data_IF_584810347662
#
_entry.id   IF_584810347662
#
_cell.length_a   1.000
_cell.length_b   1.000
_cell.length_c   1.000
_cell.angle_alpha   90.00
_cell.angle_beta   90.00
_cell.angle_gamma   90.00
#
_symmetry.space_group_name_H-M   'P 1'
#
loop_
_entity.id
_entity.type
_entity.pdbx_description
1 polymer ?
#
# COMPACT_ATOMS: atom_id res chain seq x y z
N UNK A 1 15.63 22.57 -21.24
CA UNK A 1 13.94 22.17 -21.20
C UNK A 1 14.10 22.53 -19.44
N UNK A 2 13.61 23.70 -18.61
CA UNK A 2 13.80 24.12 -17.47
C UNK A 2 13.39 22.38 -16.45
N UNK A 3 14.45 22.20 -15.78
CA UNK A 3 13.80 20.96 -14.53
C UNK A 3 12.89 22.12 -13.86
N UNK A 4 11.60 21.97 -13.94
CA UNK A 4 10.81 22.05 -12.59
C UNK A 4 11.34 22.33 -11.51
N UNK A 5 11.71 23.48 -10.68
CA UNK A 5 12.33 23.10 -9.37
C UNK A 5 11.39 22.35 -8.50
N UNK A 6 12.14 21.03 -8.39
CA UNK A 6 11.04 20.12 -7.66
C UNK A 6 9.94 20.67 -6.13
N UNK A 7 9.11 20.34 -6.45
CA UNK A 7 8.49 20.56 -5.01
C UNK A 7 8.71 19.53 -4.50
N UNK A 8 8.77 19.78 -3.42
CA UNK A 8 9.52 18.78 -2.72
C UNK A 8 8.18 17.30 -2.32
N UNK A 9 8.48 16.31 -2.04
CA UNK A 9 7.69 15.30 -1.70
C UNK A 9 7.40 15.22 -0.63
N UNK A 10 5.96 15.11 0.11
CA UNK A 10 5.31 14.98 1.36
C UNK A 10 5.95 13.25 1.99
N UNK A 11 6.50 13.69 2.56
CA UNK A 11 6.81 12.71 3.70
C UNK A 11 6.10 11.49 3.46
N UNK A 12 4.52 11.44 3.74
CA UNK A 12 3.84 10.13 3.61
C UNK A 12 3.81 9.31 1.54
N UNK A 13 4.62 10.41 0.82
CA UNK A 13 4.97 10.18 -0.80
C UNK A 13 5.77 9.24 -0.83
N UNK A 14 7.10 9.41 0.42
CA UNK A 14 8.29 8.88 0.25
C UNK A 14 8.33 7.41 0.86
N UNK A 15 7.45 7.63 2.23
CA UNK A 15 7.10 6.32 3.09
C UNK A 15 6.35 5.11 1.70
N UNK A 16 5.50 5.89 1.49
CA UNK A 16 4.45 4.86 0.08
C UNK A 16 5.58 4.29 -0.75
N UNK A 17 6.36 5.48 -1.38
CA UNK A 17 7.67 4.92 -2.69
C UNK A 17 8.63 3.75 -2.07
N UNK A 18 8.90 4.00 -0.57
CA UNK A 18 10.14 3.04 -0.36
C UNK A 18 8.98 1.75 0.25
N UNK A 19 7.66 1.75 0.82
CA UNK A 19 7.03 0.56 0.99
C UNK A 19 6.55 -0.11 -0.70
N UNK A 20 6.00 0.42 -1.23
CA UNK A 20 6.04 -0.20 -2.76
C UNK A 20 6.83 -1.04 -3.53
N UNK A 21 8.30 -0.32 -3.21
CA UNK A 21 9.26 -0.44 -3.90
C UNK A 21 9.53 -1.78 -3.67
N UNK A 22 9.63 -2.14 -1.90
CA UNK A 22 9.79 -3.09 -1.09
C UNK A 22 8.94 -4.13 -1.57
N UNK A 23 7.26 -3.79 -1.54
CA UNK A 23 6.51 -4.79 -1.64
C UNK A 23 6.77 -5.47 -3.60
N UNK A 24 7.03 -4.39 -4.47
CA UNK A 24 7.71 -4.96 -5.92
C UNK A 24 8.38 -5.74 -5.96
N UNK A 25 9.82 -5.78 -5.37
CA UNK A 25 10.58 -6.49 -5.09
C UNK A 25 10.21 -7.82 -4.42
N UNK A 26 9.88 -7.60 -3.48
CA UNK A 26 9.04 -9.09 -2.84
C UNK A 26 8.03 -9.82 -3.66
N UNK A 27 7.13 -9.08 -4.49
CA UNK A 27 6.26 -9.89 -5.37
C UNK A 27 7.02 -10.29 -6.43
N UNK A 28 8.05 -9.98 -6.70
CA UNK A 28 8.20 -10.47 -8.07
C UNK A 28 9.20 -11.31 -7.84
N UNK A 29 10.09 -11.81 -6.60
CA UNK A 29 11.04 -12.46 -6.35
C UNK A 29 10.01 -13.75 -5.62
N UNK A 30 8.68 -13.18 -4.87
CA UNK A 30 7.89 -14.44 -4.71
C UNK A 30 7.30 -14.82 -6.11
N UNK A 31 7.01 -14.35 -7.17
CA UNK A 31 6.10 -15.03 -8.22
C UNK A 31 7.28 -15.86 -9.11
N UNK A 32 8.36 -15.28 -8.73
CA UNK A 32 9.77 -16.20 -9.61
C UNK A 32 10.10 -18.01 -8.64
N UNK A 33 9.86 -17.68 -7.71
CA UNK A 33 10.02 -18.86 -6.81
C UNK A 33 8.72 -19.74 -6.19
N UNK A 34 7.87 -19.21 -6.65
CA UNK A 34 5.85 -19.49 -6.79
C UNK A 34 4.56 -18.87 -7.77
N UNK A 35 5.26 -19.37 -8.90
CA UNK A 35 3.63 -18.87 -9.63
C UNK A 35 2.73 -18.42 -9.07
N UNK A 36 2.08 -17.26 -8.94
CA UNK A 36 1.22 -17.12 -8.21
C UNK A 36 0.06 -17.39 -9.88
N UNK A 37 -1.15 -17.87 -9.47
CA UNK A 37 -2.30 -18.66 -10.40
C UNK A 37 -3.24 -17.26 -10.18
N UNK A 38 -3.13 -16.04 -10.92
CA UNK A 38 -4.20 -15.09 -10.79
C UNK A 38 -5.34 -15.80 -11.99
N UNK A 39 -6.80 -15.42 -11.59
CA UNK A 39 -7.55 -15.53 -12.19
C UNK A 39 -7.11 -14.81 -13.70
N UNK A 40 -7.57 -14.41 -14.82
CA UNK A 40 -7.53 -14.06 -16.25
C UNK A 40 -8.50 -12.86 -16.29
N UNK A 41 -8.43 -12.07 -15.00
CA UNK A 41 -9.33 -10.80 -15.49
C UNK A 41 -8.69 -9.80 -15.99
N UNK A 42 -9.00 -10.25 -17.28
CA UNK A 42 -8.63 -8.65 -18.18
C UNK A 42 -7.72 -7.65 -17.67
N UNK A 43 -6.48 -8.13 -17.81
CA UNK A 43 -5.00 -7.67 -17.05
C UNK A 43 -5.20 -6.68 -18.43
N UNK A 44 -5.34 -5.28 -17.46
CA UNK A 44 -4.74 -4.25 -18.61
C UNK A 44 -3.53 -4.01 -18.61
N UNK A 45 -3.12 -4.68 -20.19
CA UNK A 45 -1.85 -4.68 -20.84
C UNK A 45 -1.21 -3.38 -21.01
N UNK A 46 -2.22 -2.13 -20.49
CA UNK A 46 -1.48 -1.10 -21.04
C UNK A 46 -0.36 -0.43 -20.12
N UNK A 47 0.51 0.70 -20.72
CA UNK A 47 1.28 1.61 -19.82
C UNK A 47 1.00 1.72 -18.54
N UNK A 48 -0.17 1.50 -18.45
CA UNK A 48 -0.66 2.19 -16.66
C UNK A 48 -1.35 1.06 -15.80
N UNK A 49 -0.68 0.17 -16.20
CA UNK A 49 -0.96 -1.42 -15.66
C UNK A 49 -0.05 -1.06 -14.47
N UNK A 50 -0.30 -1.17 -13.02
CA UNK A 50 0.51 -0.83 -11.71
C UNK A 50 1.20 -2.70 -11.90
N UNK A 51 2.37 -2.15 -11.29
CA UNK A 51 2.94 -3.56 -10.27
C UNK A 51 1.63 -4.99 -9.54
N UNK A 52 1.36 -5.53 -9.41
CA UNK A 52 0.81 -6.61 -8.71
C UNK A 52 1.21 -7.12 -7.39
N UNK A 53 0.93 -6.40 -6.08
CA UNK A 53 0.89 -6.47 -4.84
C UNK A 53 0.12 -7.74 -3.96
N UNK A 54 0.69 -8.79 -4.48
CA UNK A 54 -0.70 -9.78 -3.79
C UNK A 54 0.26 -10.67 -2.51
N UNK A 55 1.13 -11.02 -3.11
CA UNK A 55 1.78 -12.04 -2.11
C UNK A 55 2.34 -11.37 -0.92
N UNK A 56 2.88 -10.33 -0.80
CA UNK A 56 3.07 -9.45 0.44
C UNK A 56 2.24 -8.95 1.52
N UNK A 57 1.04 -8.62 0.71
CA UNK A 57 -0.08 -8.20 1.02
C UNK A 57 -1.02 -9.49 1.84
N UNK A 58 -0.92 -10.61 1.12
CA UNK A 58 -1.48 -12.00 1.62
C UNK A 58 -0.43 -12.69 2.63
N UNK A 59 0.69 -12.96 2.93
CA UNK A 59 1.68 -12.96 3.73
C UNK A 59 1.14 -12.15 5.00
N UNK A 60 1.71 -10.48 4.76
CA UNK A 60 0.90 -9.86 6.41
C UNK A 60 -0.27 -9.65 6.76
N UNK A 61 -1.26 -9.56 5.86
CA UNK A 61 -2.66 -10.29 6.22
C UNK A 61 -3.17 -11.06 6.77
N UNK A 62 -2.16 -12.60 6.87
CA UNK A 62 -2.88 -13.81 6.85
C UNK A 62 -1.92 -14.47 6.98
N UNK A 63 -0.91 -14.84 5.96
CA UNK A 63 -0.29 -16.37 6.36
C UNK A 63 0.52 -16.50 6.96
N UNK A 64 1.61 -15.38 7.50
CA UNK A 64 2.38 -15.65 9.10
C UNK A 64 1.68 -15.53 10.23
N UNK A 65 0.31 -15.80 9.99
CA UNK A 65 -0.18 -16.27 11.73
C UNK A 65 -1.18 -17.42 11.49
N UNK A 66 -1.14 -18.19 10.44
CA UNK A 66 -1.77 -19.24 10.17
C UNK A 66 -0.73 -20.12 10.79
N UNK A 67 -1.16 -20.96 11.96
CA UNK A 67 -0.39 -22.00 12.67
C UNK A 67 -0.48 -23.03 11.90
N UNK A 68 0.21 -24.34 12.23
CA UNK A 68 0.23 -25.43 11.41
C UNK A 68 -1.68 -26.33 11.71
N UNK A 69 -1.65 -26.06 13.08
CA UNK A 69 -2.91 -26.86 13.65
C UNK A 69 -4.08 -25.69 13.24
N UNK A 70 -4.22 -24.49 12.35
CA UNK A 70 -5.02 -23.99 11.87
C UNK A 70 -5.62 -22.72 13.00
N UNK A 71 -6.60 -21.94 12.64
CA UNK A 71 -7.01 -20.81 13.63
C UNK A 71 -7.98 -20.39 13.72
N UNK A 72 -8.94 -20.20 14.45
CA UNK A 72 -10.49 -19.47 14.04
C UNK A 72 -10.40 -18.00 13.22
N UNK A 73 -11.04 -17.91 12.25
CA UNK A 73 -11.17 -16.77 11.50
C UNK A 73 -10.99 -15.58 12.16
N UNK A 74 -12.08 -15.42 13.37
CA UNK A 74 -11.71 -14.17 14.68
C UNK A 74 -10.87 -14.24 15.51
N UNK A 75 -10.00 -14.95 15.67
CA UNK A 75 -8.60 -14.98 15.93
C UNK A 75 -7.92 -14.66 15.70
N UNK A 76 -7.62 -15.17 14.30
CA UNK A 76 -6.65 -14.90 12.95
C UNK A 76 -6.87 -13.52 12.66
N UNK A 77 -7.86 -12.58 12.65
CA UNK A 77 -8.12 -11.72 12.16
C UNK A 77 -7.84 -10.58 13.29
N UNK A 78 -7.71 -10.77 14.76
CA UNK A 78 -7.59 -10.08 15.64
C UNK A 78 -6.12 -10.04 16.05
N UNK A 79 -5.26 -10.84 15.69
CA UNK A 79 -4.23 -11.01 15.69
C UNK A 79 -3.27 -10.40 14.85
N UNK A 80 -3.72 -10.24 13.47
CA UNK A 80 -3.88 -9.82 12.17
C UNK A 80 -4.25 -8.28 12.24
N UNK A 81 -5.23 -8.02 12.84
CA UNK A 81 -5.35 -6.39 13.09
C UNK A 81 -6.26 -5.94 11.97
N UNK A 82 -6.68 -6.50 10.93
CA UNK A 82 -6.79 -7.21 9.84
C UNK A 82 -7.80 -7.52 9.56
N UNK A 83 -9.14 -7.45 8.47
CA UNK A 83 -9.89 -8.33 7.86
C UNK A 83 -8.99 -8.47 6.29
N UNK A 84 -9.05 -9.85 5.97
CA UNK A 84 -8.98 -9.88 4.67
C UNK A 84 -9.73 -10.49 3.98
N UNK A 85 -9.41 -10.80 2.84
CA UNK A 85 -10.70 -11.70 1.74
C UNK A 85 -10.34 -13.26 1.68
N UNK A 86 -10.96 -13.73 2.60
CA UNK A 86 -10.85 -15.32 3.11
C UNK A 86 -11.08 -15.67 1.80
N UNK A 87 -12.39 -15.71 0.77
CA UNK A 87 -12.76 -16.38 -0.27
C UNK A 87 -11.47 -16.00 -1.59
N UNK A 88 -10.68 -15.06 -1.72
CA UNK A 88 -9.81 -14.65 -2.56
C UNK A 88 -8.71 -15.72 -2.40
N UNK A 89 -8.27 -15.98 -0.80
CA UNK A 89 -7.15 -16.39 -0.39
C UNK A 89 -7.80 -18.28 -0.93
N UNK A 90 -9.16 -18.78 -0.77
CA UNK A 90 -9.60 -19.88 -0.58
C UNK A 90 -9.35 -20.29 -2.47
N UNK A 91 -9.71 -19.43 -2.70
CA UNK A 91 -9.83 -19.37 -4.24
C UNK A 91 -8.77 -19.69 -4.77
N UNK A 92 -7.61 -19.46 -4.63
CA UNK A 92 -6.38 -18.92 -4.73
C UNK A 92 -5.39 -20.09 -4.78
N UNK A 93 -5.69 -20.94 -3.49
CA UNK A 93 -5.70 -22.46 -3.37
C UNK A 93 -4.75 -22.38 -1.86
N UNK A 94 -4.18 -21.09 -1.30
CA UNK A 94 -3.61 -20.77 -0.32
C UNK A 94 -3.77 -21.38 1.39
N UNK A 95 -5.21 -21.05 1.32
CA UNK A 95 -6.10 -21.91 2.49
C UNK A 95 -6.96 -22.44 2.39
N UNK A 96 -7.39 -23.36 3.03
CA UNK A 96 -9.31 -23.81 3.41
C UNK A 96 -9.54 -23.33 4.41
N UNK A 97 -10.92 -23.37 4.08
CA UNK A 97 -11.85 -23.30 5.57
C UNK A 97 -12.59 -24.24 5.59
N UNK A 98 -12.56 -24.71 7.48
CA UNK A 98 -13.73 -25.64 7.44
C UNK A 98 -14.26 -25.50 9.14
N UNK A 99 -15.56 -26.18 9.17
CA UNK A 99 -15.85 -26.19 10.50
C UNK A 99 -15.16 -26.26 11.60
N UNK A 100 -14.65 -25.63 13.12
CA UNK A 100 -14.33 -26.27 14.09
C UNK A 100 -15.33 -27.19 14.27
N UNK A 101 -14.35 -28.47 14.94
CA UNK A 101 -15.30 -29.59 15.48
C UNK A 101 -15.38 -29.54 16.63
N UNK A 102 -15.43 -28.34 17.35
CA UNK A 102 -16.34 -28.16 18.59
C UNK A 102 -18.21 -27.34 18.50
N UNK A 103 -17.82 -26.91 16.84
CA UNK A 103 -18.54 -26.10 16.57
C UNK A 103 -19.98 -27.07 15.80
N UNK A 104 -20.82 -27.48 16.50
CA UNK A 104 -21.87 -27.99 16.07
C UNK A 104 -23.34 -27.43 15.52
N UNK A 105 -23.23 -26.15 14.97
CA UNK A 105 -24.28 -25.56 14.02
C UNK A 105 -24.18 -26.14 12.52
N UNK A 106 -25.50 -25.93 12.44
CA UNK A 106 -25.33 -27.00 10.44
C UNK A 106 -24.80 -25.83 9.65
N UNK A 107 -24.67 -24.35 10.02
CA UNK A 107 -23.79 -23.32 9.29
C UNK A 107 -23.18 -22.17 9.78
N UNK A 108 -22.10 -22.40 10.48
CA UNK A 108 -21.49 -21.79 11.34
C UNK A 108 -20.96 -20.28 10.98
N UNK A 109 -21.08 -19.29 11.24
CA UNK A 109 -20.41 -18.18 10.56
C UNK A 109 -18.85 -18.03 10.44
N UNK A 110 -19.04 -17.18 9.19
CA UNK A 110 -17.44 -17.26 9.25
C UNK A 110 -16.44 -16.98 9.78
N UNK A 111 -16.67 -16.11 10.74
CA UNK A 111 -15.95 -16.00 12.08
C UNK A 111 -15.13 -16.77 13.06
N UNK A 112 -16.04 -17.95 12.86
CA UNK A 112 -15.73 -19.09 13.52
C UNK A 112 -15.22 -20.11 13.18
N UNK A 113 -15.32 -20.30 11.27
CA UNK A 113 -14.26 -21.26 10.53
C UNK A 113 -12.92 -21.20 10.89
N UNK A 114 -12.27 -22.88 10.72
CA UNK A 114 -10.91 -23.01 11.23
C UNK A 114 -10.31 -22.31 10.10
N UNK A 115 -9.35 -20.96 9.49
CA UNK A 115 -8.21 -21.57 8.59
C UNK A 115 -7.14 -22.61 8.63
N UNK A 116 -6.87 -22.96 7.73
CA UNK A 116 -5.66 -23.78 7.91
C UNK A 116 -4.70 -23.51 6.13
N UNK A 117 -3.83 -24.17 6.14
CA UNK A 117 -2.86 -23.39 4.99
C UNK A 117 -2.67 -24.78 4.23
N UNK A 118 -2.81 -24.64 2.95
CA UNK A 118 -2.86 -25.75 2.02
C UNK A 118 -1.38 -26.39 1.90
N UNK A 119 -1.30 -27.41 1.42
CA UNK A 119 0.53 -27.21 0.79
C UNK A 119 0.91 -26.46 0.33
N UNK A 120 0.31 -25.93 -0.35
CA UNK A 120 0.56 -24.76 -1.41
C UNK A 120 1.00 -23.44 -0.42
N UNK A 121 0.11 -23.15 0.34
CA UNK A 121 0.15 -22.43 1.03
C UNK A 121 1.45 -22.67 2.46
N UNK A 122 1.68 -23.27 2.90
CA UNK A 122 2.97 -23.84 4.02
C UNK A 122 4.19 -23.45 2.95
N UNK A 123 4.57 -23.80 1.75
CA UNK A 123 5.68 -23.65 0.96
C UNK A 123 5.47 -22.04 0.66
N UNK A 124 4.24 -21.71 0.23
CA UNK A 124 4.20 -19.97 0.03
C UNK A 124 4.88 -19.12 0.99
N UNK A 125 4.42 -19.65 2.45
CA UNK A 125 4.75 -18.70 3.31
C UNK A 125 5.82 -18.93 3.64
N UNK A 126 6.60 -20.09 3.68
CA UNK A 126 8.02 -20.21 4.11
C UNK A 126 9.06 -19.82 3.15
N UNK A 127 8.58 -19.23 1.96
CA UNK A 127 9.54 -18.74 0.60
C UNK A 127 8.94 -17.05 0.73
N UNK A 128 7.92 -16.59 1.35
CA UNK A 128 8.00 -15.45 1.79
C UNK A 128 8.59 -14.69 2.74
N UNK A 129 9.01 -15.90 4.10
CA UNK A 129 9.11 -15.46 5.41
C UNK A 129 10.71 -15.21 5.17
N UNK A 130 11.48 -16.15 4.27
CA UNK A 130 12.90 -15.75 3.44
C UNK A 130 12.49 -14.53 2.80
N UNK A 131 12.19 -14.04 2.11
CA UNK A 131 12.32 -13.26 1.34
C UNK A 131 12.51 -11.75 2.26
N UNK A 132 11.86 -11.44 3.06
CA UNK A 132 12.03 -10.03 4.14
C UNK A 132 13.70 -10.05 3.96
N UNK A 133 14.45 -11.08 4.72
CA UNK A 133 15.89 -10.60 5.22
C UNK A 133 16.68 -10.30 3.84
N UNK A 134 15.92 -11.26 2.91
CA UNK A 134 17.27 -11.35 1.74
C UNK A 134 16.82 -9.95 0.97
N UNK A 135 15.60 -9.00 1.01
CA UNK A 135 15.82 -7.90 0.39
C UNK A 135 16.38 -6.90 1.20
N UNK A 136 15.57 -7.11 2.58
CA UNK A 136 16.45 -5.93 3.57
C UNK A 136 18.14 -5.43 2.89
N UNK A 137 18.87 -6.94 3.14
CA UNK A 137 20.00 -7.02 2.72
C UNK A 137 20.83 -7.01 1.34
N UNK A 138 19.57 -6.98 0.48
CA UNK A 138 19.86 -6.20 -0.96
C UNK A 138 19.79 -4.85 -1.26
N UNK A 139 18.73 -3.98 -0.32
CA UNK A 139 18.54 -3.12 -0.19
C UNK A 139 20.30 -2.39 1.02
N UNK A 140 20.62 -3.12 1.69
CA UNK A 140 21.79 -2.39 2.30
C UNK A 140 23.35 -2.21 1.51
N UNK A 141 22.90 -3.31 0.39
CA UNK A 141 24.22 -3.70 -0.81
C UNK A 141 23.72 -2.17 -1.62
N UNK A 142 22.40 -2.00 -1.70
CA UNK A 142 22.19 -0.57 -3.24
C UNK A 142 22.58 0.59 -2.41
N UNK A 143 21.67 0.65 -1.24
CA UNK A 143 21.63 2.08 -0.42
C UNK A 143 22.75 2.04 0.52
N UNK A 144 23.73 1.41 0.74
CA UNK A 144 24.30 1.59 1.89
C UNK A 144 23.84 1.23 3.13
N UNK A 145 24.71 0.31 4.13
CA UNK A 145 24.51 0.24 5.50
C UNK A 145 23.68 0.59 6.34
N UNK A 146 24.42 2.31 6.54
CA UNK A 146 24.35 3.57 7.19
C UNK A 146 22.87 3.94 7.05
N UNK A 147 22.63 3.99 5.45
CA UNK A 147 21.50 4.84 5.13
C UNK A 147 20.04 3.99 5.52
N UNK A 148 19.97 2.56 5.23
CA UNK A 148 19.25 1.41 5.93
C UNK A 148 18.84 1.62 7.40
N UNK A 149 20.10 1.41 8.04
CA UNK A 149 20.28 1.20 9.57
C UNK A 149 19.22 2.86 9.87
N UNK A 150 19.93 3.65 9.62
CA UNK A 150 19.47 4.89 10.20
C UNK A 150 17.42 4.92 9.66
N UNK A 151 17.32 4.37 8.52
CA UNK A 151 15.76 4.44 8.19
C UNK A 151 15.07 3.60 8.52
N UNK A 152 15.56 2.23 9.64
CA UNK A 152 15.20 1.06 10.27
C UNK A 152 15.30 1.90 11.77
N UNK A 153 16.23 2.41 12.17
CA UNK A 153 16.40 3.33 13.58
C UNK A 153 15.53 4.13 13.41
N UNK A 154 14.99 5.11 12.92
CA UNK A 154 14.02 6.28 12.85
C UNK A 154 12.82 5.59 13.00
N UNK A 155 12.21 4.90 12.24
CA UNK A 155 11.04 3.90 11.86
C UNK A 155 10.53 3.40 13.21
N UNK A 156 11.20 2.66 13.65
CA UNK A 156 11.56 1.93 15.26
C UNK A 156 11.50 2.94 16.28
N UNK A 157 11.87 3.79 16.16
CA UNK A 157 11.43 5.29 17.02
C UNK A 157 10.51 5.94 17.75
N UNK A 158 9.67 6.28 16.05
CA UNK A 158 8.29 6.76 15.69
C UNK A 158 7.48 5.53 16.20
N UNK A 159 7.41 4.29 15.91
CA UNK A 159 6.56 3.20 15.79
C UNK A 159 6.36 2.76 17.14
N UNK A 160 7.85 3.12 17.70
CA UNK A 160 7.52 2.99 19.61
C UNK A 160 6.76 3.98 20.32
N UNK A 161 6.02 4.82 19.62
CA UNK A 161 5.61 6.00 20.22
C UNK A 161 3.78 5.97 19.74
N UNK A 162 3.53 5.34 18.26
CA UNK A 162 2.87 5.07 18.16
C UNK A 162 1.26 4.48 18.69
N UNK A 163 0.22 4.08 18.53
CA UNK A 163 -0.83 3.27 18.90
C UNK A 163 -0.15 1.99 18.85
N UNK A 164 0.00 0.50 19.70
CA UNK A 164 0.43 -0.40 19.49
C UNK A 164 -0.70 -1.35 18.99
N UNK A 165 -1.94 -1.10 18.90
CA UNK A 165 -3.07 -1.65 18.44
C UNK A 165 -2.75 -1.76 16.90
N UNK A 166 -2.15 -0.71 16.11
CA UNK A 166 -1.50 -0.61 14.84
C UNK A 166 -1.27 -1.63 13.72
N UNK A 167 -1.69 -2.31 13.27
CA UNK A 167 -1.15 -3.50 12.28
C UNK A 167 0.16 -3.22 11.41
N UNK A 168 0.51 -4.57 11.24
CA UNK A 168 1.87 -4.40 10.27
C UNK A 168 2.15 -3.87 9.00
N UNK A 169 0.43 -4.39 8.76
CA UNK A 169 0.46 -3.87 7.09
C UNK A 169 -0.15 -2.65 6.83
N UNK A 170 -0.18 -2.26 5.89
CA UNK A 170 -1.46 -1.28 5.54
C UNK A 170 -3.17 -2.35 4.87
N UNK A 171 -4.22 -1.75 5.36
CA UNK A 171 -5.72 -1.44 5.24
C UNK A 171 -5.77 -1.90 3.86
N UNK A 172 -6.96 -2.91 3.72
CA UNK A 172 -7.85 -3.31 2.65
C UNK A 172 -8.50 -1.85 2.61
N UNK A 173 -8.42 -1.04 1.62
CA UNK A 173 -9.46 0.39 1.27
C UNK A 173 -10.39 -0.07 0.98
N UNK A 174 -11.60 0.12 1.70
CA UNK A 174 -13.21 -0.44 1.51
C UNK A 174 -13.58 1.15 0.57
N UNK A 175 -13.82 2.05 1.77
CA UNK A 175 -14.50 2.97 1.56
C UNK A 175 -13.67 4.49 2.15
N UNK A 176 -12.54 4.01 2.51
CA UNK A 176 -11.48 4.94 3.10
C UNK A 176 -10.69 4.50 4.37
N UNK A 177 -10.10 5.09 5.05
CA UNK A 177 -9.25 4.86 6.47
C UNK A 177 -10.10 4.81 7.55
N UNK A 178 -11.21 5.84 7.58
CA UNK A 178 -11.86 5.81 8.62
C UNK A 178 -13.04 5.43 8.55
N UNK A 179 -13.35 4.84 7.83
CA UNK A 179 -14.78 3.45 7.75
C UNK A 179 -14.51 2.72 9.00
N UNK A 180 -15.13 2.63 10.29
CA UNK A 180 -15.31 1.80 10.91
C UNK A 180 -15.47 0.55 10.53
N UNK A 181 -14.21 -0.23 10.24
CA UNK A 181 -14.61 -1.91 10.28
C UNK A 181 -15.24 -2.16 11.88
N UNK A 182 -15.38 -3.42 12.08
CA UNK A 182 -15.62 -4.55 13.15
C UNK A 182 -15.69 -3.61 14.19
N UNK A 183 -15.96 -2.88 15.52
CA UNK A 183 -15.55 -2.68 16.62
C UNK A 183 -14.33 -3.65 17.32
N UNK A 184 -13.33 -3.10 17.22
CA UNK A 184 -12.63 -3.26 18.04
C UNK A 184 -12.76 -4.28 19.00
N UNK A 185 -12.99 -5.40 19.75
CA UNK A 185 -12.79 -6.16 20.55
C UNK A 185 -11.31 -5.38 21.60
N UNK A 186 -11.08 -4.84 22.39
CA UNK A 186 -9.68 -4.87 22.81
C UNK A 186 -9.07 -5.73 23.04
N UNK A 187 -7.88 -5.50 22.47
CA UNK A 187 -6.85 -6.92 22.38
C UNK A 187 -5.54 -6.92 23.38
N UNK A 188 -5.17 -7.07 24.73
CA UNK A 188 -4.24 -7.09 25.02
C UNK A 188 -3.00 -7.07 24.15
N UNK A 189 -2.56 -6.12 24.65
CA UNK A 189 -1.30 -6.17 23.65
C UNK A 189 -0.21 -6.70 23.65
N UNK A 190 -0.10 -7.95 22.73
CA UNK A 190 1.17 -8.44 23.12
C UNK A 190 2.31 -7.57 21.80
N UNK A 191 3.07 -7.51 23.24
CA UNK A 191 4.55 -6.56 22.79
C UNK A 191 5.33 -7.49 22.29
N UNK A 192 5.23 -7.30 20.99
CA UNK A 192 6.48 -7.76 19.80
C UNK A 192 7.36 -6.55 20.39
N UNK A 193 8.20 -6.95 20.74
CA UNK A 193 9.49 -5.91 20.30
C UNK A 193 9.97 -5.20 18.64
N UNK A 194 9.46 -3.97 19.27
CA UNK A 194 9.54 -3.59 17.61
C UNK A 194 10.66 -3.53 17.18
N UNK A 195 12.09 -3.89 17.49
CA UNK A 195 13.02 -4.15 16.95
C UNK A 195 13.04 -5.01 16.02
N UNK A 196 12.80 -6.38 16.28
CA UNK A 196 12.44 -7.28 15.51
C UNK A 196 11.05 -7.67 14.09
N UNK A 197 10.18 -5.80 14.61
CA UNK A 197 10.01 -5.84 13.24
C UNK A 197 10.40 -6.06 11.55
N UNK A 198 10.74 -6.39 10.94
CA UNK A 198 10.71 -5.99 9.25
C UNK A 198 10.55 -5.03 8.98
N UNK A 199 11.30 -4.74 8.29
CA UNK A 199 10.81 -3.15 7.36
C UNK A 199 9.92 -2.36 6.96
N UNK A 200 9.08 -3.34 6.00
CA UNK A 200 8.07 -3.20 5.37
C UNK A 200 6.62 -3.03 5.96
N UNK A 201 7.19 -3.49 7.58
CA UNK A 201 6.04 -3.46 8.73
C UNK A 201 6.31 -2.00 9.34
N UNK A 202 7.43 -1.91 9.72
CA UNK A 202 7.77 -0.38 10.26
C UNK A 202 7.37 0.55 9.40
N UNK A 203 7.61 0.63 7.96
CA UNK A 203 7.25 1.04 7.22
C UNK A 203 5.60 1.55 6.58
N UNK A 204 4.89 0.16 7.00
CA UNK A 204 3.53 0.07 7.04
C UNK A 204 2.81 1.14 8.22
N UNK A 205 3.47 0.74 9.47
CA UNK A 205 2.83 1.18 10.66
C UNK A 205 2.99 2.80 10.48
N UNK A 206 3.94 3.05 10.30
CA UNK A 206 4.35 4.69 10.66
C UNK A 206 3.53 5.59 9.48
N UNK A 207 3.31 4.87 7.66
CA UNK A 207 2.89 5.42 7.34
C UNK A 207 1.27 5.37 7.01
N UNK A 208 0.62 4.33 8.04
CA UNK A 208 -0.65 4.21 8.66
C UNK A 208 -1.04 4.83 9.08
N UNK A 209 -0.02 4.89 10.18
CA UNK A 209 -0.26 6.02 11.57
C UNK A 209 -0.31 7.35 11.09
N UNK A 210 0.40 8.47 9.87
CA UNK A 210 0.49 9.09 9.42
C UNK A 210 -1.12 9.58 8.41
N UNK A 211 -1.32 8.61 7.88
CA UNK A 211 -2.84 8.34 6.88
C UNK A 211 -3.48 8.91 7.72
N UNK A 212 -3.67 8.20 9.20
CA UNK A 212 -4.64 7.91 9.97
C UNK A 212 -5.07 9.65 10.37
N UNK A 213 -3.72 10.03 10.93
CA UNK A 213 -3.42 11.57 11.24
C UNK A 213 -4.12 12.47 10.64
N UNK A 214 -3.70 12.40 9.48
CA UNK A 214 -4.24 13.04 7.98
C UNK A 214 -5.18 13.14 8.14
N UNK A 215 -6.44 11.98 7.87
CA UNK A 215 -7.94 11.98 7.58
C UNK A 215 -8.64 12.40 8.38
N UNK A 216 -8.39 12.31 9.61
CA UNK A 216 -9.13 12.71 11.00
C UNK A 216 -9.30 14.14 10.74
N UNK A 217 -8.06 15.08 10.38
CA UNK A 217 -7.88 16.35 10.23
C UNK A 217 -8.61 17.16 8.50
N UNK A 218 -8.52 16.18 7.54
CA UNK A 218 -8.94 16.23 6.15
C UNK A 218 -10.36 16.08 5.85
N UNK A 219 -11.02 16.71 4.61
CA UNK A 219 -11.92 16.26 3.63
C UNK A 219 -11.42 15.74 2.69
N UNK A 220 -10.43 15.48 2.35
CA UNK A 220 -9.94 14.91 1.49
C UNK A 220 -9.25 13.44 2.03
N UNK A 221 -9.49 12.33 1.34
CA UNK A 221 -8.55 11.12 1.76
C UNK A 221 -7.31 10.88 1.57
N UNK A 222 -6.27 10.80 2.18
CA UNK A 222 -4.75 10.57 1.51
C UNK A 222 -4.45 9.58 0.39
N UNK A 223 -5.38 8.65 1.09
CA UNK A 223 -5.03 7.01 -0.06
C UNK A 223 -5.67 6.94 -1.53
N UNK A 224 -7.22 7.89 -1.00
CA UNK A 224 -7.93 7.91 -2.43
C UNK A 224 -7.25 8.76 -2.92
N UNK A 225 -7.09 10.40 -2.93
CA UNK A 225 -7.20 11.19 -3.78
C UNK A 225 -6.22 12.15 -3.73
N UNK A 226 -5.47 11.83 -2.77
CA UNK A 226 -4.24 12.87 -2.83
C UNK A 226 -2.84 12.93 -3.49
N UNK A 227 -2.92 11.66 -3.65
CA UNK A 227 -2.16 11.80 -5.31
C UNK A 227 -2.30 12.06 -6.32
N UNK A 228 -3.94 12.52 -6.70
CA UNK A 228 -4.14 12.55 -7.96
C UNK A 228 -4.03 14.01 -7.77
N UNK A 229 -4.57 14.89 -6.90
CA UNK A 229 -4.71 16.14 -6.39
C UNK A 229 -3.66 16.67 -6.54
N UNK A 230 -2.23 16.36 -5.82
CA UNK A 230 -0.68 17.09 -6.19
C UNK A 230 -0.83 16.73 -7.90
N UNK A 231 -1.28 15.84 -8.41
CA UNK A 231 -0.33 16.27 -10.12
C UNK A 231 -1.26 16.97 -11.25
N UNK A 232 -3.02 17.25 -10.44
CA UNK A 232 -3.77 18.18 -11.54
C UNK A 232 -3.49 19.48 -11.51
N UNK A 233 -3.37 20.29 -12.73
CA UNK A 233 -2.54 21.13 -12.93
C UNK A 233 -4.19 22.38 -12.65
N UNK A 234 -3.77 23.56 -12.60
CA UNK A 234 -4.53 24.48 -12.17
C UNK A 234 -5.57 24.60 -13.37
N UNK A 235 -4.81 24.72 -14.76
CA UNK A 235 -5.79 24.81 -16.32
C UNK A 235 -6.66 23.30 -16.24
N UNK A 236 -6.27 22.34 -15.64
CA UNK A 236 -6.90 21.01 -15.76
C UNK A 236 -5.81 19.55 -15.99
N UNK A 237 -6.15 18.70 -15.76
CA UNK A 237 -5.29 17.79 -16.59
C UNK A 237 -5.88 16.23 -17.14
N UNK A 238 -5.28 16.07 -18.47
CA UNK A 238 -6.09 15.32 -19.24
C UNK A 238 -5.74 13.75 -18.24
N UNK A 239 -6.98 13.17 -18.62
CA UNK A 239 -7.33 11.99 -17.02
C UNK A 239 -6.58 11.11 -17.39
N UNK A 240 -6.33 11.01 -18.80
CA UNK A 240 -4.87 9.72 -19.93
C UNK A 240 -3.57 9.72 -18.97
N UNK A 241 -3.27 11.15 -18.38
CA UNK A 241 -1.59 11.25 -18.48
C UNK A 241 -1.94 10.90 -16.28
N UNK A 242 -2.66 11.38 -15.56
CA UNK A 242 -2.74 10.98 -14.53
C UNK A 242 -2.14 9.95 -14.02
N UNK A 243 -2.46 8.46 -14.36
CA UNK A 243 -1.71 7.40 -14.02
C UNK A 243 0.09 7.65 -13.87
N UNK A 244 0.23 7.80 -15.28
CA UNK A 244 2.04 8.49 -15.35
C UNK A 244 2.82 9.21 -14.70
N UNK A 245 1.25 10.57 -14.12
CA UNK A 245 2.15 11.28 -13.36
C UNK A 245 2.02 11.70 -11.86
N UNK A 246 1.18 10.15 -11.18
CA UNK A 246 0.45 10.42 -9.61
C UNK A 246 1.56 9.06 -9.60
N UNK A 247 1.22 7.87 -10.54
CA UNK A 247 1.71 6.27 -10.20
C UNK A 247 0.37 5.61 -9.45
N UNK A 248 -1.00 6.50 -9.68
CA UNK A 248 -1.99 5.75 -9.19
C UNK A 248 -2.52 4.63 -10.69
N UNK A 249 -2.75 3.38 -9.92
CA UNK A 249 -3.71 2.70 -11.27
C UNK A 249 -4.99 3.50 -11.46
N UNK A 250 -5.34 2.89 -12.87
CA UNK A 250 -6.52 3.25 -13.75
C UNK A 250 -7.57 3.21 -12.79
N UNK A 251 -7.97 2.15 -12.11
CA UNK A 251 -8.88 2.05 -11.10
C UNK A 251 -8.72 2.75 -9.85
N UNK A 252 -7.88 2.53 -9.01
CA UNK A 252 -7.91 4.57 -8.23
C UNK A 252 -7.73 5.60 -8.59
N UNK A 253 -7.70 5.97 -9.71
CA UNK A 253 -7.87 6.90 -10.42
C UNK A 253 -9.75 7.42 -10.73
N UNK A 254 -10.37 6.31 -11.17
CA UNK A 254 -11.58 6.11 -10.84
C UNK A 254 -12.44 6.48 -9.77
N UNK A 255 -11.73 6.01 -8.67
CA UNK A 255 -12.27 5.89 -7.29
C UNK A 255 -11.64 7.21 -7.09
N UNK A 256 -10.69 8.01 -6.86
CA UNK A 256 -10.78 9.11 -6.75
C UNK A 256 -11.28 10.71 -7.69
N UNK A 257 -11.37 10.02 -9.01
CA UNK A 257 -12.74 10.48 -9.62
C UNK A 257 -13.74 10.46 -9.32
N UNK A 258 -14.29 9.60 -8.78
CA UNK A 258 -15.72 9.68 -8.43
C UNK A 258 -15.77 10.29 -7.27
N UNK A 259 -14.75 10.12 -6.15
CA UNK A 259 -14.63 10.71 -4.55
C UNK A 259 -14.68 12.32 -5.15
N UNK A 260 -13.73 13.12 -5.88
CA UNK A 260 -13.71 14.69 -5.64
C UNK A 260 -14.94 14.75 -6.61
N UNK A 261 -15.62 14.48 -7.39
CA UNK A 261 -16.79 14.64 -8.21
C UNK A 261 -18.10 14.48 -7.58
N UNK A 262 -17.79 13.66 -6.60
CA UNK A 262 -19.04 13.46 -5.74
C UNK A 262 -18.84 15.05 -5.15
N UNK A 263 -18.04 15.04 -4.43
CA UNK A 263 -17.94 16.20 -3.15
C UNK A 263 -17.55 17.59 -3.70
N UNK A 264 -18.06 17.73 -4.86
CA UNK A 264 -17.87 19.31 -5.71
C UNK A 264 -16.11 19.79 -5.85
N UNK A 265 -15.53 19.08 -5.77
CA UNK A 265 -13.59 19.29 -5.60
C UNK A 265 -13.50 19.38 -7.00
N UNK A 266 -13.96 18.59 -7.91
CA UNK A 266 -13.82 19.09 -9.19
C UNK A 266 -14.96 18.07 -10.45
N UNK A 267 -14.35 18.83 -11.49
CA UNK A 267 -15.34 18.27 -12.47
C UNK A 267 -14.74 17.70 -13.86
N UNK A 268 -14.80 16.50 -14.45
CA UNK A 268 -14.40 16.19 -15.71
C UNK A 268 -15.57 16.56 -16.75
N UNK A 269 -14.24 17.11 -17.77
CA UNK A 269 -14.95 18.07 -18.72
C UNK A 269 -14.17 17.06 -20.19
N UNK A 270 -15.14 17.41 -21.38
CA UNK A 270 -14.75 16.77 -22.25
C UNK A 270 -13.67 17.69 -23.24
N UNK A 271 -12.95 17.50 -23.62
CA UNK A 271 -11.64 18.05 -23.98
C UNK A 271 -11.47 18.27 -25.81
N UNK A 272 -11.25 19.29 -26.15
CA UNK A 272 -10.78 19.11 -27.60
C UNK A 272 -9.63 17.77 -27.77
N UNK A 273 -9.79 17.51 -28.64
CA UNK A 273 -9.45 16.56 -29.31
C UNK A 273 -9.69 14.72 -29.70
N UNK A 274 -8.91 13.68 -29.45
CA UNK A 274 -9.71 12.85 -30.00
C UNK A 274 -10.94 12.00 -29.42
N UNK A 275 -11.76 11.51 -30.17
CA UNK A 275 -13.33 11.05 -28.72
C UNK A 275 -12.66 10.59 -27.94
N UNK A 276 -12.77 10.70 -26.78
CA UNK A 276 -13.06 10.35 -25.65
C UNK A 276 -12.18 11.07 -24.91
N UNK A 277 -11.32 12.11 -25.35
CA UNK A 277 -10.55 12.80 -24.51
C UNK A 277 -11.25 13.42 -23.58
N UNK A 278 -11.03 13.05 -22.19
CA UNK A 278 -11.75 13.92 -20.74
C UNK A 278 -10.41 14.45 -19.81
N UNK A 279 -10.69 15.60 -18.96
CA UNK A 279 -9.75 16.86 -18.26
C UNK A 279 -10.49 16.71 -16.92
N UNK A 280 -10.08 16.12 -16.23
CA UNK A 280 -9.95 16.86 -14.86
C UNK A 280 -9.66 18.52 -14.80
N UNK A 281 -10.26 19.19 -14.02
CA UNK A 281 -10.34 20.55 -13.79
C UNK A 281 -11.07 20.60 -12.12
N UNK A 282 -9.82 20.82 -11.69
CA UNK A 282 -10.44 21.35 -9.67
C UNK A 282 -11.10 22.53 -10.61
N UNK A 283 -12.50 22.80 -9.14
CA UNK A 283 -13.48 23.66 -8.84
C UNK A 283 -12.65 24.40 -8.20
N UNK A 284 -12.74 26.04 -8.15
CA UNK A 284 -12.83 27.02 -6.61
C UNK A 284 -12.85 26.24 -5.37
N UNK A 285 -13.34 25.53 -4.86
CA UNK A 285 -13.75 24.70 -4.01
C UNK A 285 -11.96 23.37 -3.83
N UNK A 286 -12.60 22.96 -4.91
CA UNK A 286 -11.08 21.91 -4.90
C UNK A 286 -9.40 22.17 -5.11
N UNK A 287 -9.58 23.62 -5.81
CA UNK A 287 -8.42 24.44 -5.51
C UNK A 287 -8.45 25.10 -3.90
N UNK A 288 -9.19 25.11 -3.41
CA UNK A 288 -8.81 25.23 -1.89
C UNK A 288 -8.55 24.15 -1.32
N UNK A 289 -9.17 23.03 -1.23
CA UNK A 289 -8.68 21.77 -0.31
C UNK A 289 -7.76 21.52 -1.03
N UNK A 290 -6.99 21.28 -2.41
CA UNK A 290 -5.87 21.12 -2.54
C UNK A 290 -4.60 22.17 -2.06
N UNK A 291 -4.49 23.17 -1.79
CA UNK A 291 -3.94 23.86 -0.91
C UNK A 291 -3.88 23.57 0.35
N UNK A 292 -5.09 23.02 1.03
CA UNK A 292 -5.68 22.87 2.89
C UNK A 292 -4.81 21.38 2.76
N UNK A 293 -4.78 20.48 1.97
CA UNK A 293 -4.41 19.21 2.18
C UNK A 293 -2.31 19.44 2.00
N UNK A 294 -1.88 20.25 1.57
CA UNK A 294 -0.34 20.50 1.04
C UNK A 294 -0.23 21.34 2.93
N UNK A 295 -1.01 22.27 2.92
CA UNK A 295 -0.30 22.65 4.57
C UNK A 295 -0.74 21.73 5.51
N UNK A 296 -1.65 21.27 5.61
CA UNK A 296 -1.86 20.31 6.51
C UNK A 296 -0.82 18.67 6.59
N UNK A 297 -0.72 18.68 4.98
CA UNK A 297 0.74 17.53 5.13
C UNK A 297 2.45 18.29 5.91
N UNK A 298 2.34 19.11 5.45
CA UNK A 298 3.59 20.26 6.24
C UNK A 298 3.61 20.36 7.51
N UNK A 299 1.91 20.38 8.38
CA UNK A 299 2.11 20.80 9.45
C UNK A 299 2.18 19.35 10.25
N UNK A 300 1.64 18.27 9.65
CA UNK A 300 1.66 16.89 10.49
C UNK A 300 3.36 16.74 10.51
N UNK A 301 3.98 16.79 9.02
CA UNK A 301 5.37 16.49 9.05
C UNK A 301 6.07 17.47 10.29
N UNK A 302 5.77 18.47 10.16
CA UNK A 302 6.72 19.36 11.07
C UNK A 302 6.09 18.93 12.94
N UNK A 303 4.85 18.32 13.03
CA UNK A 303 4.29 18.11 14.38
C UNK A 303 5.19 16.80 14.97
N UNK A 304 5.11 15.87 13.67
CA UNK A 304 6.24 14.35 13.49
C UNK A 304 7.50 14.89 13.76
N UNK A 305 8.09 15.76 13.33
CA UNK A 305 9.31 15.84 13.52
C UNK A 305 9.74 16.60 14.96
N UNK A 306 8.84 16.90 15.48
CA UNK A 306 9.25 17.59 16.58
C UNK A 306 9.03 16.43 17.63
N UNK A 307 8.02 15.57 17.49
CA UNK A 307 7.82 14.86 18.84
C UNK A 307 7.86 13.60 18.37
N UNK A 308 8.61 12.97 17.54
CA UNK A 308 8.32 11.67 17.58
C UNK A 308 9.95 11.46 16.66
N UNK A 309 10.66 12.11 15.81
CA UNK A 309 11.77 12.18 15.25
C UNK A 309 12.36 13.48 15.39
N UNK A 310 12.53 13.49 16.55
CA UNK A 310 13.77 14.73 17.00
C UNK A 310 14.75 14.74 16.31
N UNK A 311 15.44 13.88 16.03
CA UNK A 311 16.71 14.09 14.92
C UNK A 311 16.47 13.96 13.38
N UNK A 312 15.35 14.08 13.45
CA UNK A 312 14.96 14.57 12.00
C UNK A 312 15.62 13.13 11.16
N UNK A 313 15.97 12.27 11.47
CA UNK A 313 16.40 11.08 10.90
C UNK A 313 15.19 10.44 9.34
N UNK A 314 14.25 10.28 9.35
CA UNK A 314 13.34 9.26 8.63
C UNK A 314 13.50 10.36 7.23
N UNK A 315 13.04 11.78 7.04
CA UNK A 315 13.01 12.15 5.71
C UNK A 315 14.30 12.22 5.29
N UNK A 316 15.61 12.11 6.07
CA UNK A 316 16.68 12.37 5.58
C UNK A 316 17.57 10.91 5.08
N UNK A 317 16.96 9.77 5.87
CA UNK A 317 16.78 8.93 5.21
C UNK A 317 16.20 8.36 3.79
N UNK A 318 15.19 8.76 4.02
CA UNK A 318 14.25 8.52 3.10
C UNK A 318 14.14 9.21 1.32
N UNK A 319 14.74 10.32 1.42
CA UNK A 319 15.36 11.42 0.10
C UNK A 319 16.44 11.15 -0.27
N UNK A 320 17.24 10.49 -0.27
CA UNK A 320 18.49 9.93 -1.49
C UNK A 320 17.63 8.12 -1.27
N UNK A 321 17.09 7.52 -0.90
CA UNK A 321 16.30 6.37 -1.25
C UNK A 321 15.72 6.53 -2.29
N UNK A 322 14.26 7.59 -1.96
CA UNK A 322 13.15 7.56 -2.76
C UNK A 322 13.28 8.38 -4.21
N UNK A 323 14.15 9.68 -4.23
CA UNK A 323 14.16 11.00 -4.56
C UNK A 323 12.71 11.58 -5.27
N UNK A 324 12.70 11.27 -6.16
CA UNK A 324 11.60 11.49 -7.30
C UNK A 324 10.59 11.12 -7.25
N UNK A 325 11.36 9.34 -7.34
CA UNK A 325 10.22 8.17 -7.27
C UNK A 325 9.84 8.14 -8.57
N UNK A 326 10.50 8.50 -9.52
CA UNK A 326 10.68 8.07 -10.62
C UNK A 326 11.80 7.61 -11.41
N UNK A 327 11.46 6.15 -12.84
CA UNK A 327 12.35 5.27 -12.88
C UNK A 327 13.69 6.15 -13.11
N UNK A 328 13.65 7.13 -13.74
CA UNK A 328 14.65 7.97 -14.06
C UNK A 328 15.88 8.24 -13.01
N UNK A 329 15.63 8.81 -11.79
CA UNK A 329 15.83 9.51 -10.82
C UNK A 329 16.19 8.50 -9.74
N UNK A 330 14.98 7.84 -9.68
CA UNK A 330 15.07 7.37 -7.94
C UNK A 330 15.71 5.56 -8.07
N UNK A 331 16.63 5.43 -6.88
CA UNK A 331 17.56 4.55 -7.03
C UNK A 331 16.69 3.46 -6.57
N UNK A 332 14.93 3.43 -5.74
CA UNK A 332 14.94 2.20 -5.64
C UNK A 332 14.08 1.21 -6.79
N UNK A 333 14.57 1.97 -8.42
CA UNK A 333 13.79 1.01 -9.33
C UNK A 333 15.03 0.26 -9.58
N UNK A 334 15.94 0.44 -9.05
CA UNK A 334 16.97 -0.48 -9.90
C UNK A 334 16.96 -1.84 -9.18
N UNK A 335 15.94 -1.92 -8.10
CA UNK A 335 15.84 -3.66 -7.48
C UNK A 335 14.50 -3.94 -8.47
N UNK A 336 13.49 -3.14 -8.77
CA UNK A 336 12.28 -3.82 -9.16
C UNK A 336 12.39 -5.15 -10.48
N UNK A 337 13.69 -5.40 -11.13
CA UNK A 337 13.76 -6.49 -11.64
C UNK A 337 13.86 -7.42 -11.24
N UNK A 338 14.28 -8.75 -11.54
CA UNK A 338 13.71 -9.10 -12.80
C UNK A 338 11.88 -9.32 -12.91
N UNK A 339 11.63 -8.94 -13.61
CA UNK A 339 9.88 -9.19 -13.49
C UNK A 339 9.88 -10.71 -14.12
N UNK A 340 8.98 -11.18 -13.19
CA UNK A 340 8.51 -12.90 -13.33
C UNK A 340 8.15 -13.01 -14.61
N UNK A 341 8.43 -14.49 -15.34
CA UNK A 341 7.72 -14.91 -16.46
C UNK A 341 6.26 -15.04 -15.93
N UNK A 342 5.12 -14.93 -17.34
CA UNK A 342 3.68 -15.42 -17.09
C UNK A 342 3.43 -13.82 -17.82
N UNK A 343 2.23 -13.83 -16.87
CA UNK A 343 1.59 -13.21 -17.08
C UNK A 343 1.76 -11.32 -16.39
N UNK A 344 2.44 -11.59 -15.20
CA UNK A 344 3.00 -10.62 -14.84
C UNK A 344 4.40 -9.53 -15.70
N UNK A 345 5.14 -10.71 -16.08
CA UNK A 345 5.80 -10.11 -17.67
C UNK A 345 5.22 -9.30 -18.48
N UNK A 346 3.50 -9.48 -19.24
CA UNK A 346 2.76 -8.60 -19.47
C UNK A 346 2.49 -7.37 -19.17
N UNK A 347 2.82 -6.78 -17.81
CA UNK A 347 2.17 -5.79 -17.07
C UNK A 347 3.49 -4.73 -17.09
N UNK A 348 2.92 -3.77 -17.95
CA UNK A 348 4.16 -2.70 -18.37
C UNK A 348 4.64 -2.09 -16.69
N UNK A 349 6.01 -2.14 -16.88
CA UNK A 349 7.05 -1.85 -15.65
C UNK A 349 6.50 -0.10 -16.08
N UNK A 350 6.12 0.03 -14.08
CA UNK A 350 6.07 1.98 -13.96
C UNK A 350 6.92 2.95 -14.15
N UNK A 351 6.75 3.98 -14.84
CA UNK A 351 7.21 5.18 -15.12
C UNK A 351 7.32 6.20 -13.78
N UNK A 352 6.78 5.64 -12.84
CA UNK A 352 6.70 6.31 -11.77
C UNK A 352 5.73 5.56 -10.56
N UNK A 353 6.74 5.40 -9.57
CA UNK A 353 6.36 4.50 -8.08
C UNK A 353 4.54 4.56 -8.20
N UNK A 354 4.29 3.14 -8.00
CA UNK A 354 2.86 3.43 -7.70
C UNK A 354 2.68 3.99 -5.83
N UNK A 355 1.41 4.89 -5.57
CA UNK A 355 1.06 5.68 -4.72
C UNK A 355 -0.01 4.68 -3.89
N UNK A 356 0.55 4.83 -2.47
CA UNK A 356 0.17 3.61 -1.42
C UNK A 356 0.17 2.20 -2.14
N UNK A 357 0.50 1.23 -1.33
CA UNK A 357 0.35 -0.63 -1.66
C UNK A 357 -0.76 -1.03 -0.81
N UNK A 358 -2.09 -0.16 -0.83
CA UNK A 358 -3.32 -0.19 -0.34
C UNK A 358 -4.04 -1.02 -1.49
N UNK A 359 -4.58 -1.95 -0.97
CA UNK A 359 -5.57 -2.66 -2.13
C UNK A 359 -6.86 -1.80 -1.97
N UNK A 360 -7.14 -1.78 -2.72
CA UNK A 360 -8.84 -1.15 -3.09
C UNK A 360 -9.80 -2.14 -3.03
N UNK A 361 -11.05 -1.72 -2.71
CA UNK A 361 -12.11 -3.02 -3.36
C UNK A 361 -12.63 -2.42 -4.15
N UNK A 362 -12.87 -3.98 -5.13
CA UNK A 362 -12.98 -4.22 -6.58
C UNK A 362 -11.73 -3.77 -7.63
N UNK A 363 -11.02 -4.67 -7.70
CA UNK A 363 -10.35 -4.36 -8.97
C UNK A 363 -9.14 -3.39 -8.51
N UNK A 364 -8.82 -3.83 -6.67
CA UNK A 364 -7.78 -2.67 -6.39
C UNK A 364 -6.82 -4.11 -5.64
N UNK A 365 -7.58 -5.37 -5.67
CA UNK A 365 -6.56 -6.01 -5.90
C UNK A 365 -5.73 -6.31 -7.20
N UNK A 366 -4.44 -6.60 -6.59
CA UNK A 366 -3.61 -6.33 -8.23
C UNK A 366 -3.47 -7.71 -9.15
N UNK A 367 -4.99 -8.71 -8.18
CA UNK A 367 -5.29 -9.61 -9.28
C UNK A 367 -7.18 -9.54 -9.78
N UNK A 368 -7.40 -8.04 -9.66
CA UNK A 368 -8.99 -7.75 -10.34
C UNK A 368 -9.67 -8.28 -9.72
N UNK A 369 -9.31 -8.97 -8.48
CA UNK A 369 -11.14 -9.56 -8.03
C UNK A 369 -11.46 -8.90 -7.30
#
# INVERSE_FOLDING_TARGET
MMRSMGRRLPLPTLLSFALVAFTIEFDNQAEHRLTHRTTNHGASTGPAAGPWLVSMAMWFNCMRWVPEQGIAVRDLERLARITTNWHGMQRWGYIYLEPSPEDNRPRPPQSALIVRATRKGRLAEEIWRGLIPEIEQRWRERFGSDAVDTLRGSLTSIASQLDPELPDCLPILKYGLTNEGPKRQKVEPQRSDLSDLPLPALLARVLLAFALEFERMSEVSLAICASVLRVVDKKGTAIRRIPALSGVSKEGIAMALTFLTKRGFAKVLSAPGPPGTRTLLLTPQGVAACAACSRLLDSIEGHWIEHYDQKAGLRTALEPIADDGTRETSPLFSGLGPYPEGWRAKVSKPETLPHYPMVLHRGGYPDGS
#
